data_IF_260650964427
#
_entry.id   IF_260650964427
#
_cell.length_a   1.000
_cell.length_b   1.000
_cell.length_c   1.000
_cell.angle_alpha   90.00
_cell.angle_beta   90.00
_cell.angle_gamma   90.00
#
_symmetry.space_group_name_H-M   'P 1'
#
loop_
_entity.id
_entity.type
_entity.pdbx_description
1 polymer ?
#
# COMPACT_ATOMS: atom_id res chain seq x y z
N UNK A 1 5.92 8.44 -11.28
CA UNK A 1 5.02 8.67 -10.82
C UNK A 1 3.35 7.78 -10.82
N UNK A 2 3.33 6.96 -9.84
CA UNK A 2 2.25 5.56 -9.75
C UNK A 2 1.22 5.19 -10.70
N UNK A 3 0.70 6.33 -11.48
CA UNK A 3 0.10 6.09 -12.51
C UNK A 3 -1.72 6.25 -11.78
N UNK A 4 -1.40 7.06 -10.72
CA UNK A 4 -2.86 7.21 -9.65
C UNK A 4 -3.51 6.27 -9.62
N UNK A 5 -3.18 5.26 -9.22
CA UNK A 5 -3.61 3.72 -8.87
C UNK A 5 -3.05 2.99 -7.44
N UNK A 6 -3.72 2.20 -6.81
CA UNK A 6 -3.05 1.33 -5.82
C UNK A 6 -1.94 0.31 -6.35
N UNK A 7 -0.76 0.76 -5.60
CA UNK A 7 0.00 -0.73 -6.03
C UNK A 7 -0.30 -2.24 -5.45
N UNK A 8 -0.71 -2.20 -4.11
CA UNK A 8 -0.75 -3.63 -4.10
C UNK A 8 -0.95 -4.75 -5.48
N UNK A 9 -0.21 -5.82 -5.37
CA UNK A 9 0.01 -6.95 -6.00
C UNK A 9 -0.70 -7.82 -4.72
N UNK A 10 -1.60 -8.45 -5.78
CA UNK A 10 -2.14 -10.10 -5.41
C UNK A 10 -0.40 -11.00 -5.66
N UNK A 11 -1.20 -12.10 -5.21
CA UNK A 11 0.07 -13.59 -5.19
C UNK A 11 0.09 -14.17 -6.61
N UNK A 12 -0.29 -13.55 -7.54
CA UNK A 12 -0.43 -13.65 -9.60
C UNK A 12 0.31 -12.41 -10.03
N UNK A 13 0.71 -11.62 -8.98
CA UNK A 13 1.66 -10.32 -9.16
C UNK A 13 0.52 -9.47 -10.11
N UNK A 14 -0.86 -9.69 -10.11
CA UNK A 14 -1.98 -8.25 -10.78
C UNK A 14 -1.64 -7.31 -9.74
N UNK A 15 -1.64 -6.27 -10.49
CA UNK A 15 -1.71 -4.87 -9.88
C UNK A 15 -3.23 -5.02 -9.62
N UNK A 16 -3.79 -4.24 -8.71
CA UNK A 16 -5.48 -3.62 -8.33
C UNK A 16 -5.83 -2.49 -8.99
N UNK A 17 -6.51 -2.91 -9.82
CA UNK A 17 -7.09 -1.95 -10.83
C UNK A 17 -7.38 -0.47 -9.93
N UNK A 18 -7.75 -0.52 -9.47
CA UNK A 18 -8.54 0.72 -8.19
C UNK A 18 -7.73 2.24 -8.28
N UNK A 19 -8.29 3.35 -8.29
CA UNK A 19 -8.01 5.00 -8.96
C UNK A 19 -8.27 5.49 -8.09
N UNK A 20 -9.19 5.07 -6.94
CA UNK A 20 -10.19 5.92 -6.42
C UNK A 20 -9.51 5.88 -4.61
N UNK A 21 -9.98 7.00 -4.15
CA UNK A 21 -9.90 6.55 -2.50
C UNK A 21 -8.33 5.85 -2.43
N UNK A 22 -7.25 6.80 -2.81
CA UNK A 22 -6.17 6.28 -2.62
C UNK A 22 -5.41 6.92 -1.43
N UNK A 23 -4.98 5.95 -0.55
CA UNK A 23 -3.77 7.18 0.54
C UNK A 23 -2.41 6.83 0.50
N UNK A 24 -1.45 7.57 1.07
CA UNK A 24 -0.09 7.32 1.01
C UNK A 24 -0.10 6.49 2.03
N UNK A 25 0.78 5.07 2.17
CA UNK A 25 0.97 4.46 3.66
C UNK A 25 2.25 3.95 3.50
N UNK A 26 2.76 4.27 4.27
CA UNK A 26 3.75 3.77 4.86
C UNK A 26 4.57 2.42 5.29
N UNK A 27 5.16 1.59 4.39
CA UNK A 27 5.38 0.24 4.60
C UNK A 27 6.12 0.19 5.94
N UNK A 28 6.96 0.98 6.20
CA UNK A 28 7.74 0.69 7.88
C UNK A 28 6.96 1.80 8.57
N UNK A 29 6.14 1.28 9.63
CA UNK A 29 5.71 2.87 10.29
C UNK A 29 6.82 3.48 10.55
N UNK A 30 6.47 4.50 10.80
CA UNK A 30 7.19 6.04 11.36
C UNK A 30 7.46 5.82 13.15
N UNK A 31 6.35 4.96 13.54
CA UNK A 31 6.40 5.00 15.05
C UNK A 31 7.76 3.63 15.18
N UNK A 32 7.85 3.22 14.10
CA UNK A 32 8.96 1.59 14.00
C UNK A 32 10.36 2.14 13.21
N UNK A 33 10.23 3.18 13.02
CA UNK A 33 11.63 4.34 12.11
C UNK A 33 12.15 4.16 11.17
N UNK A 34 10.31 3.84 10.61
CA UNK A 34 10.45 4.33 9.01
C UNK A 34 10.67 5.95 8.69
N UNK A 35 11.35 5.81 7.78
CA UNK A 35 11.19 7.22 7.15
C UNK A 35 10.37 7.25 6.23
N UNK A 36 10.22 8.88 6.24
CA UNK A 36 9.13 9.65 5.08
C UNK A 36 9.82 9.73 4.01
N UNK A 37 10.05 8.76 3.20
CA UNK A 37 10.81 8.84 1.67
C UNK A 37 9.98 8.13 0.92
N UNK A 38 10.08 8.43 -0.56
CA UNK A 38 9.40 7.70 -1.40
C UNK A 38 9.15 6.39 -1.78
N UNK A 39 10.42 6.13 -1.04
CA UNK A 39 10.57 4.53 -0.89
C UNK A 39 10.14 3.63 0.13
N UNK A 40 9.45 4.42 1.35
CA UNK A 40 9.22 3.56 1.98
C UNK A 40 7.95 3.95 1.98
N UNK A 41 7.21 4.62 0.98
CA UNK A 41 5.62 4.97 0.78
C UNK A 41 4.95 4.39 -0.21
N UNK A 42 3.85 3.50 0.24
CA UNK A 42 2.92 3.13 -0.99
C UNK A 42 1.54 3.72 -1.19
N UNK A 43 1.25 3.26 -2.58
CA UNK A 43 -0.21 4.15 -2.30
C UNK A 43 -1.24 3.00 -2.57
N UNK A 44 -2.18 3.17 -1.73
CA UNK A 44 -2.64 1.91 -1.18
C UNK A 44 -4.33 2.56 -1.85
N UNK A 45 -5.79 1.52 -2.11
CA UNK A 45 -7.20 2.33 -2.42
C UNK A 45 -7.44 1.36 -0.94
N UNK A 46 -8.45 2.38 0.01
CA UNK A 46 -9.00 1.94 1.40
C UNK A 46 -9.43 0.67 1.70
N UNK A 47 -9.49 -0.33 0.53
CA UNK A 47 -9.85 -1.48 0.80
C UNK A 47 -8.41 -2.55 1.37
N UNK A 48 -7.37 -2.20 0.50
CA UNK A 48 -6.12 -2.59 0.75
C UNK A 48 -5.58 -2.17 1.98
N UNK A 49 -5.20 -0.64 2.06
CA UNK A 49 -4.76 -0.06 3.39
C UNK A 49 -5.24 -0.45 4.77
N UNK A 50 -6.59 -0.53 4.81
CA UNK A 50 -6.93 -1.19 5.87
C UNK A 50 -6.95 -2.96 6.26
N UNK A 51 -6.52 -3.91 4.97
CA UNK A 51 -5.51 -5.04 5.41
C UNK A 51 -4.37 -4.91 5.82
N UNK A 52 -3.90 -4.01 5.47
CA UNK A 52 -2.46 -3.57 5.96
C UNK A 52 -2.08 -3.40 7.33
N UNK A 53 -3.15 -2.65 8.01
CA UNK A 53 -3.81 -2.32 9.39
C UNK A 53 -4.16 -3.90 9.86
N UNK A 54 -5.13 -4.50 9.50
CA UNK A 54 -5.52 -5.76 10.54
C UNK A 54 -4.69 -6.87 10.41
N UNK A 55 -3.40 -6.74 10.28
CA UNK A 55 -2.08 -7.50 10.19
C UNK A 55 -2.66 -9.07 9.27
N UNK A 56 -2.92 -9.02 7.64
CA UNK A 56 -3.20 -9.61 6.62
C UNK A 56 -2.20 -9.58 6.04
N UNK A 57 -1.37 -10.58 5.77
CA UNK A 57 -0.44 -10.69 5.19
C UNK A 57 -0.69 -10.42 3.77
N UNK A 58 -0.53 -8.80 3.39
CA UNK A 58 -0.89 -8.18 2.06
C UNK A 58 -0.15 -8.84 0.64
N UNK A 59 1.07 -10.06 0.80
CA UNK A 59 1.32 -10.77 -0.12
C UNK A 59 1.18 -12.03 0.10
N UNK A 60 0.14 -12.44 0.88
CA UNK A 60 -0.41 -14.00 0.91
C UNK A 60 -1.38 -14.31 0.23
#
# INVERSE_FOLDING_TARGET
>A
RDGNRCTHRNNRGFRCPEKRWLDLHHIIPVSHGGKDTPENVVVLCKSHHLQHHEGVNPFS
#
